data_IF_822121303116
#
_entry.id   IF_822121303116
#
_cell.length_a   1.000
_cell.length_b   1.000
_cell.length_c   1.000
_cell.angle_alpha   90.00
_cell.angle_beta   90.00
_cell.angle_gamma   90.00
#
_symmetry.space_group_name_H-M   'P 1'
#
loop_
_entity.id
_entity.type
_entity.pdbx_description
1 polymer ?
#
# COMPACT_ATOMS: atom_id res chain seq x y z
N UNK A 1 43.70 0.16 -42.96
CA UNK A 1 42.78 1.31 -43.66
C UNK A 1 41.39 -0.32 -43.02
N UNK A 2 40.61 0.72 -42.48
CA UNK A 2 39.03 0.70 -41.75
C UNK A 2 39.25 1.40 -40.51
N UNK A 3 39.12 2.73 -40.17
CA UNK A 3 38.35 4.04 -39.36
C UNK A 3 37.20 3.28 -39.03
N UNK A 4 37.09 3.23 -38.10
CA UNK A 4 35.83 3.14 -37.40
C UNK A 4 35.72 4.57 -36.85
N UNK A 5 34.85 5.21 -37.11
CA UNK A 5 34.30 6.80 -36.49
C UNK A 5 33.02 6.43 -35.45
N UNK A 6 34.15 6.98 -33.99
CA UNK A 6 32.73 6.82 -33.34
C UNK A 6 31.78 7.63 -33.08
N UNK A 7 30.74 7.73 -33.64
CA UNK A 7 29.38 8.37 -33.28
C UNK A 7 29.54 8.66 -31.68
N UNK A 8 30.23 9.80 -31.11
CA UNK A 8 29.65 10.46 -30.01
C UNK A 8 27.95 11.20 -30.13
N UNK A 9 26.56 10.04 -29.56
CA UNK A 9 25.55 10.73 -29.47
C UNK A 9 25.81 11.79 -28.38
N UNK A 10 25.90 13.10 -28.89
CA UNK A 10 25.92 14.10 -27.80
C UNK A 10 24.21 14.02 -27.07
N UNK A 11 24.74 13.70 -25.92
CA UNK A 11 22.75 14.08 -24.64
C UNK A 11 22.93 15.91 -25.56
N UNK A 12 21.72 15.50 -25.97
CA UNK A 12 21.02 16.93 -26.61
C UNK A 12 20.11 16.94 -24.82
N UNK A 13 20.92 17.63 -23.75
CA UNK A 13 20.26 18.22 -22.91
C UNK A 13 18.82 19.18 -23.07
N UNK A 14 17.70 18.17 -23.51
CA UNK A 14 16.34 19.25 -23.18
C UNK A 14 16.73 20.24 -21.99
N UNK A 15 17.05 20.93 -21.94
CA UNK A 15 16.55 22.17 -20.83
C UNK A 15 15.05 22.58 -20.82
N UNK A 16 14.19 21.40 -20.47
CA UNK A 16 12.92 21.55 -20.33
C UNK A 16 12.52 23.26 -19.58
N UNK A 17 11.62 23.97 -19.88
CA UNK A 17 11.38 24.98 -19.71
C UNK A 17 11.25 24.63 -18.07
N UNK A 18 12.06 25.17 -17.02
CA UNK A 18 11.63 25.45 -16.07
C UNK A 18 10.11 25.75 -15.49
N UNK A 19 9.36 24.48 -15.27
CA UNK A 19 7.91 25.01 -15.10
C UNK A 19 7.76 25.32 -13.75
N UNK A 20 7.29 26.84 -13.48
CA UNK A 20 7.09 26.73 -12.15
C UNK A 20 6.69 25.73 -10.96
N UNK A 21 7.24 25.68 -10.07
CA UNK A 21 7.16 24.15 -9.22
C UNK A 21 5.61 24.28 -8.76
N UNK A 22 5.00 23.72 -10.01
CA UNK A 22 3.64 23.17 -9.51
C UNK A 22 3.81 22.82 -7.49
N UNK A 23 3.10 23.61 -6.76
CA UNK A 23 2.94 22.98 -5.57
C UNK A 23 2.17 21.03 -5.64
N UNK A 24 3.23 20.27 -5.22
CA UNK A 24 3.34 18.60 -5.13
C UNK A 24 1.73 18.49 -5.13
N UNK A 25 1.58 17.25 -5.25
CA UNK A 25 0.84 16.04 -4.74
C UNK A 25 1.46 15.70 -3.37
N UNK A 26 0.10 15.86 -2.57
CA UNK A 26 0.95 15.44 -1.23
C UNK A 26 0.07 14.19 -0.84
N UNK A 27 0.63 12.73 -0.60
CA UNK A 27 0.12 11.43 -0.64
C UNK A 27 0.49 11.19 0.78
N UNK A 28 -0.37 11.00 1.43
CA UNK A 28 -0.62 9.95 2.73
C UNK A 28 -0.63 8.72 2.31
N UNK A 29 0.23 7.73 2.59
CA UNK A 29 -0.01 6.10 2.69
C UNK A 29 -0.56 5.83 4.34
N UNK A 30 -1.98 5.10 3.91
CA UNK A 30 -2.19 4.48 5.30
C UNK A 30 -2.39 3.17 5.41
N UNK A 31 -1.43 2.15 5.60
CA UNK A 31 -1.38 1.01 5.73
C UNK A 31 -2.26 0.26 6.83
N UNK A 32 -2.72 -0.31 6.69
CA UNK A 32 -3.67 -1.26 7.50
C UNK A 32 -3.65 -3.11 8.05
N UNK A 33 -3.65 -3.10 8.63
CA UNK A 33 -4.13 -4.51 9.46
C UNK A 33 -4.70 -5.47 8.50
N UNK A 34 -5.89 -5.04 7.84
CA UNK A 34 -6.82 -5.55 7.13
C UNK A 34 -8.27 -6.08 8.08
N UNK A 35 -8.78 -5.11 8.61
CA UNK A 35 -9.99 -4.99 9.61
C UNK A 35 -10.59 -6.42 9.39
N UNK A 36 -11.16 -6.40 7.97
CA UNK A 36 -11.98 -7.33 7.69
C UNK A 36 -11.20 -9.03 7.49
N UNK A 37 -10.13 -9.16 7.37
CA UNK A 37 -8.97 -10.11 6.97
C UNK A 37 -9.55 -10.65 6.38
N UNK A 38 -9.92 -11.03 4.92
CA UNK A 38 -10.70 -12.02 4.51
C UNK A 38 -9.97 -13.70 4.29
N UNK A 39 -8.77 -13.83 5.00
CA UNK A 39 -7.69 -14.88 4.83
C UNK A 39 -7.21 -15.50 3.67
N UNK A 40 -6.66 -13.80 3.15
CA UNK A 40 -6.51 -13.85 1.43
C UNK A 40 -4.92 -14.21 1.37
N UNK A 41 -4.06 -13.16 2.85
CA UNK A 41 -2.57 -13.76 2.95
C UNK A 41 -2.00 -15.03 2.96
N UNK A 42 -0.64 -14.93 3.26
CA UNK A 42 0.44 -15.68 3.43
C UNK A 42 0.10 -16.35 4.91
N UNK A 43 0.16 -14.83 5.95
CA UNK A 43 -0.06 -14.46 7.21
C UNK A 43 -0.94 -13.88 7.24
N UNK A 44 -2.33 -14.79 8.03
CA UNK A 44 -3.32 -13.99 8.83
C UNK A 44 -3.64 -13.86 9.91
N UNK A 45 -3.99 -12.63 10.35
CA UNK A 45 -4.25 -12.71 12.02
C UNK A 45 -6.17 -12.51 12.24
N UNK A 46 -6.35 -12.89 13.77
CA UNK A 46 -7.37 -12.80 14.06
C UNK A 46 -8.17 -11.75 14.26
N UNK A 47 -8.46 -10.85 13.94
CA UNK A 47 -9.32 -9.73 13.86
C UNK A 47 -10.43 -9.43 14.76
N UNK A 48 -10.36 -8.50 16.31
CA UNK A 48 -11.63 -8.33 16.86
C UNK A 48 -12.87 -7.71 16.33
N UNK A 49 -13.81 -7.73 16.55
CA UNK A 49 -14.96 -6.70 15.66
C UNK A 49 -14.63 -5.33 15.53
N UNK A 50 -14.64 -4.58 14.50
CA UNK A 50 -14.33 -3.58 14.81
C UNK A 50 -15.74 -3.18 14.55
N UNK A 51 -16.44 -3.48 14.25
CA UNK A 51 -17.82 -3.23 14.21
C UNK A 51 -18.33 -2.81 15.94
N UNK A 52 -17.81 -3.27 16.66
CA UNK A 52 -18.87 -2.74 18.21
C UNK A 52 -18.61 -1.54 18.49
N UNK A 53 -19.31 -1.03 19.15
CA UNK A 53 -19.34 0.16 19.76
C UNK A 53 -18.12 1.02 20.32
N UNK A 54 -17.44 0.32 21.31
CA UNK A 54 -15.97 0.69 21.77
C UNK A 54 -15.49 0.46 20.37
N UNK A 55 -15.18 -0.09 19.33
CA UNK A 55 -13.99 -0.24 18.45
C UNK A 55 -14.80 1.45 17.58
N UNK A 56 -15.82 1.24 17.31
CA UNK A 56 -16.61 2.39 16.41
C UNK A 56 -16.23 4.14 17.02
N UNK A 57 -16.06 4.04 18.35
CA UNK A 57 -15.54 5.15 18.76
C UNK A 57 -13.80 5.62 18.41
N UNK A 58 -13.27 4.30 19.15
CA UNK A 58 -12.06 4.18 18.44
C UNK A 58 -11.81 4.93 16.76
N UNK A 59 -12.51 4.31 16.28
CA UNK A 59 -12.25 4.75 14.85
C UNK A 59 -12.46 5.85 14.17
N UNK A 60 -13.92 6.75 15.27
CA UNK A 60 -14.06 8.08 14.91
C UNK A 60 -13.01 8.82 15.23
N UNK A 61 -12.15 8.73 16.42
CA UNK A 61 -11.03 9.46 16.56
C UNK A 61 -10.09 9.29 15.58
N UNK A 62 -9.61 8.12 15.15
CA UNK A 62 -9.26 7.79 13.82
C UNK A 62 -9.34 9.01 12.79
N UNK A 63 -10.85 8.75 11.97
CA UNK A 63 -10.96 9.76 11.17
C UNK A 63 -10.97 11.38 11.53
N UNK A 64 -11.30 11.81 13.14
CA UNK A 64 -11.01 12.99 13.67
C UNK A 64 -9.27 13.21 13.03
N UNK A 65 -8.30 12.19 13.92
CA UNK A 65 -7.05 12.96 13.65
C UNK A 65 -6.98 13.06 12.05
N UNK A 66 -6.90 12.04 11.38
CA UNK A 66 -7.08 12.22 9.80
C UNK A 66 -7.71 13.22 8.88
N UNK A 67 -8.47 13.82 9.75
CA UNK A 67 -9.27 14.77 8.68
C UNK A 67 -8.65 16.07 9.43
N UNK A 68 -7.49 16.22 10.13
CA UNK A 68 -6.14 17.43 10.71
C UNK A 68 -5.52 17.44 9.39
N UNK A 69 -5.24 16.57 8.32
CA UNK A 69 -4.71 16.42 7.23
C UNK A 69 -5.59 17.00 5.84
N UNK A 70 -6.44 17.15 6.04
CA UNK A 70 -7.72 17.66 5.16
C UNK A 70 -7.31 17.08 3.61
N UNK A 71 -7.36 15.76 3.40
CA UNK A 71 -7.36 14.93 2.34
C UNK A 71 -8.53 15.85 1.32
N UNK A 72 -8.13 16.04 0.23
CA UNK A 72 -9.05 16.31 -0.91
C UNK A 72 -9.29 15.04 -1.75
N UNK A 73 -8.53 13.84 -1.54
CA UNK A 73 -8.80 12.73 -2.74
C UNK A 73 -8.52 11.43 -1.80
N UNK A 74 -9.14 10.94 -1.62
CA UNK A 74 -9.02 9.48 -0.83
C UNK A 74 -9.32 7.95 -1.90
N UNK A 75 -8.16 7.51 -1.85
CA UNK A 75 -8.12 6.41 -2.76
C UNK A 75 -8.17 5.01 -2.14
N UNK A 76 -8.26 3.91 -2.27
CA UNK A 76 -8.77 2.22 -1.64
C UNK A 76 -8.39 1.18 -2.75
N UNK A 77 -7.20 -0.04 -1.59
CA UNK A 77 -7.50 -0.90 -2.23
C UNK A 77 -8.99 -1.88 -2.54
N UNK A 78 -9.08 -1.17 -3.98
CA UNK A 78 -10.50 -1.47 -4.68
C UNK A 78 -10.24 -1.73 -6.01
N UNK A 79 -10.76 -3.10 -6.59
CA UNK A 79 -10.48 -2.51 -8.56
C UNK A 79 -11.45 -1.82 -8.88
N UNK A 80 -11.55 -0.53 -9.24
CA UNK A 80 -12.17 0.13 -9.93
C UNK A 80 -13.47 -0.78 -11.19
N UNK A 81 -14.80 -0.81 -11.11
CA UNK A 81 -15.32 -1.60 -12.16
C UNK A 81 -15.40 -0.42 -13.34
N UNK A 82 -15.19 0.74 -13.23
CA UNK A 82 -15.24 1.44 -14.48
C UNK A 82 -13.23 2.07 -14.84
N UNK A 83 -12.88 1.24 -15.34
CA UNK A 83 -11.01 1.71 -15.26
C UNK A 83 -10.94 3.22 -15.67
N UNK A 84 -11.66 3.18 -16.44
CA UNK A 84 -11.62 5.26 -16.92
C UNK A 84 -11.95 6.32 -15.93
N UNK A 85 -12.17 6.07 -14.97
CA UNK A 85 -12.97 6.91 -13.86
C UNK A 85 -12.00 6.73 -12.67
N UNK A 86 -11.85 5.47 -12.49
CA UNK A 86 -11.44 4.79 -11.74
C UNK A 86 -12.59 5.28 -10.07
N UNK A 87 -13.27 5.32 -10.08
CA UNK A 87 -14.28 5.76 -9.45
C UNK A 87 -14.78 4.25 -8.24
N UNK A 88 -14.37 4.02 -7.12
CA UNK A 88 -14.85 3.00 -6.00
C UNK A 88 -16.68 3.28 -6.41
N UNK A 89 -17.15 2.62 -6.95
CA UNK A 89 -18.87 1.64 -7.61
C UNK A 89 -19.76 1.48 -6.14
N UNK A 90 -18.97 1.56 -4.41
CA UNK A 90 -19.49 1.08 -3.78
C UNK A 90 -19.78 2.52 -2.79
N UNK A 91 -19.05 3.32 -2.80
CA UNK A 91 -18.99 4.71 -2.14
C UNK A 91 -20.39 5.31 -2.28
N UNK A 92 -20.78 5.58 -3.16
CA UNK A 92 -21.79 6.62 -3.65
C UNK A 92 -23.28 5.59 -2.62
N UNK A 93 -23.25 5.02 -2.45
CA UNK A 93 -24.03 3.92 -1.90
C UNK A 93 -24.15 3.72 0.13
N UNK A 94 -22.80 4.40 0.40
CA UNK A 94 -22.60 4.24 2.04
C UNK A 94 -23.16 5.01 3.07
N UNK A 95 -23.82 4.89 4.04
CA UNK A 95 -24.18 5.36 4.96
C UNK A 95 -23.37 5.29 5.92
N UNK A 96 -23.60 6.16 7.29
CA UNK A 96 -22.96 5.46 9.16
C UNK A 96 -23.31 4.27 9.16
N UNK A 97 -24.95 3.78 8.86
CA UNK A 97 -25.55 2.56 9.54
C UNK A 97 -24.28 1.18 8.92
N UNK A 98 -23.74 1.68 7.93
CA UNK A 98 -23.07 0.37 7.97
C UNK A 98 -21.42 0.06 8.50
N UNK A 99 -21.31 1.04 9.11
CA UNK A 99 -20.16 0.87 9.97
C UNK A 99 -20.37 -0.04 11.43
N UNK A 100 -22.04 -0.50 11.30
CA UNK A 100 -22.25 -1.36 12.26
C UNK A 100 -22.27 -2.49 11.69
N UNK A 101 -21.85 -3.03 10.68
CA UNK A 101 -22.16 -4.40 9.75
C UNK A 101 -20.94 -4.82 8.76
N UNK A 102 -20.15 -3.64 8.38
CA UNK A 102 -19.22 -3.76 7.28
C UNK A 102 -17.92 -3.70 8.18
N UNK A 103 -17.37 -4.38 8.51
CA UNK A 103 -15.64 -4.67 9.11
C UNK A 103 -14.26 -3.78 8.53
N UNK A 104 -14.82 -4.17 7.11
CA UNK A 104 -13.79 -3.27 5.88
C UNK A 104 -13.14 -2.40 6.16
N UNK A 105 -12.19 -1.65 6.11
CA UNK A 105 -11.14 -0.67 6.18
C UNK A 105 -11.04 0.46 5.46
N UNK A 106 -11.76 -0.18 4.07
CA UNK A 106 -12.57 0.57 3.20
C UNK A 106 -13.54 1.43 3.77
N UNK A 107 -14.43 0.94 4.36
CA UNK A 107 -15.43 1.37 5.08
C UNK A 107 -15.23 1.93 6.00
N UNK A 108 -14.57 1.38 6.87
CA UNK A 108 -14.42 1.64 8.42
C UNK A 108 -13.43 2.95 8.40
N UNK A 109 -12.52 3.58 7.69
CA UNK A 109 -11.80 4.32 7.83
C UNK A 109 -12.01 5.35 5.95
N UNK A 110 -11.54 5.10 5.19
CA UNK A 110 -12.08 5.57 3.96
C UNK A 110 -13.30 6.34 3.61
N UNK A 111 -14.38 5.51 3.82
CA UNK A 111 -15.49 6.15 3.50
C UNK A 111 -16.11 7.01 4.74
N UNK A 112 -16.14 6.49 5.76
CA UNK A 112 -16.17 7.22 7.22
C UNK A 112 -15.41 8.33 6.45
N UNK A 113 -14.29 8.52 6.76
CA UNK A 113 -13.79 10.00 6.53
C UNK A 113 -14.08 10.92 5.54
N UNK A 114 -14.42 10.16 4.38
CA UNK A 114 -14.69 10.96 3.09
C UNK A 114 -16.38 11.74 3.25
N UNK A 115 -17.00 10.55 4.04
CA UNK A 115 -18.33 11.15 4.37
C UNK A 115 -18.57 12.63 5.43
N UNK A 116 -17.11 11.90 6.48
CA UNK A 116 -16.96 13.13 7.39
C UNK A 116 -16.87 14.46 6.76
N UNK A 117 -15.88 14.45 5.93
CA UNK A 117 -15.41 15.85 5.05
C UNK A 117 -16.40 15.96 3.44
N UNK A 118 -17.44 15.03 3.30
CA UNK A 118 -18.44 15.65 2.32
C UNK A 118 -17.80 15.18 0.80
N UNK A 119 -16.99 15.16 1.04
CA UNK A 119 -16.23 14.12 -0.46
C UNK A 119 -17.33 13.55 -1.01
N UNK A 120 -17.30 14.00 -2.07
CA UNK A 120 -18.63 13.13 -2.94
C UNK A 120 -17.65 11.84 -3.69
N UNK A 121 -16.90 11.78 -4.22
CA UNK A 121 -16.11 10.46 -4.60
C UNK A 121 -15.07 10.24 -4.02
N UNK A 122 -14.64 8.68 -3.89
CA UNK A 122 -13.73 8.03 -3.57
C UNK A 122 -13.17 6.89 -4.65
N UNK A 123 -11.85 6.86 -4.73
CA UNK A 123 -10.92 6.25 -6.09
C UNK A 123 -10.74 4.77 -5.54
N UNK A 124 -10.96 3.89 -6.30
CA UNK A 124 -10.49 2.55 -6.09
C UNK A 124 -9.13 2.51 -7.43
N UNK A 125 -8.17 2.28 -6.67
CA UNK A 125 -7.02 2.29 -7.81
C UNK A 125 -6.23 0.83 -7.48
N UNK A 126 -6.80 -0.26 -7.08
CA UNK A 126 -6.10 -1.41 -7.00
C UNK A 126 -5.76 -1.91 -8.42
N UNK A 127 -4.82 -3.05 -8.71
CA UNK A 127 -4.15 -3.37 -9.62
C UNK A 127 -4.91 -5.27 -8.76
N UNK A 128 -5.06 -6.07 -9.67
CA UNK A 128 -5.27 -7.34 -9.27
C UNK A 128 -4.90 -8.38 -10.63
N UNK A 129 -4.17 -9.41 -10.95
CA UNK A 129 -4.18 -10.35 -11.87
C UNK A 129 -5.62 -10.48 -12.80
N UNK A 130 -6.02 -9.89 -13.86
CA UNK A 130 -7.06 -10.79 -14.30
C UNK A 130 -6.87 -12.01 -15.12
N UNK A 131 -8.35 -12.96 -15.32
CA UNK A 131 -8.04 -14.13 -15.64
C UNK A 131 -6.73 -14.66 -16.78
N UNK A 132 -6.13 -15.99 -16.21
CA UNK A 132 -5.31 -16.35 -17.65
C UNK A 132 -3.95 -15.41 -17.18
N UNK A 133 -3.72 -14.05 -16.65
CA UNK A 133 -2.90 -13.43 -16.19
C UNK A 133 -2.04 -14.12 -15.00
N UNK A 134 -1.01 -14.09 -15.20
CA UNK A 134 0.29 -14.71 -14.08
C UNK A 134 0.19 -13.65 -12.68
N UNK A 135 0.25 -14.37 -11.48
CA UNK A 135 -0.12 -13.43 -10.54
C UNK A 135 0.84 -12.64 -10.24
N UNK A 136 0.24 -11.20 -9.35
CA UNK A 136 1.73 -10.19 -8.71
C UNK A 136 2.24 -10.54 -7.63
N UNK A 137 2.28 -11.99 -6.94
CA UNK A 137 2.38 -12.10 -6.11
C UNK A 137 2.95 -14.01 -6.08
N UNK A 138 3.59 -14.86 -7.16
CA UNK A 138 3.55 -16.01 -6.99
C UNK A 138 4.78 -16.74 -6.10
N UNK A 139 4.20 -17.05 -4.76
CA UNK A 139 4.89 -17.74 -3.97
C UNK A 139 5.36 -18.54 -4.37
N UNK A 140 4.51 -19.57 -4.81
CA UNK A 140 4.78 -21.12 -4.52
C UNK A 140 5.93 -21.55 -5.55
N UNK A 141 6.28 -20.98 -6.44
CA UNK A 141 7.44 -21.12 -6.88
C UNK A 141 9.18 -20.74 -6.22
N UNK A 142 8.75 -19.77 -5.32
CA UNK A 142 9.80 -19.35 -4.50
C UNK A 142 10.04 -20.37 -3.13
N UNK A 143 9.33 -20.94 -3.15
CA UNK A 143 8.97 -22.08 -2.30
C UNK A 143 8.92 -23.48 -2.58
N UNK A 144 8.59 -23.76 -3.41
CA UNK A 144 9.24 -25.34 -4.10
C UNK A 144 10.88 -25.31 -4.89
N UNK A 145 11.34 -24.07 -5.06
CA UNK A 145 12.92 -23.71 -5.03
C UNK A 145 13.98 -23.60 -4.15
N UNK A 146 13.06 -23.08 -3.09
CA UNK A 146 13.81 -22.99 -1.48
C UNK A 146 13.73 -24.49 -0.97
N UNK A 147 12.59 -25.05 -1.11
CA UNK A 147 12.85 -26.45 -0.43
C UNK A 147 14.21 -27.52 -1.12
N UNK A 148 13.61 -27.51 -2.65
CA UNK A 148 14.48 -28.05 -3.56
C UNK A 148 15.85 -27.47 -3.26
N UNK A 149 16.19 -26.73 -2.86
CA UNK A 149 17.94 -26.22 -2.70
C UNK A 149 18.36 -25.95 -1.16
N UNK A 150 17.36 -26.21 -0.19
CA UNK A 150 17.71 -26.42 1.20
C UNK A 150 17.99 -24.76 1.86
N UNK A 151 16.94 -24.50 1.09
CA UNK A 151 17.29 -22.49 1.06
C UNK A 151 15.56 -22.13 2.20
N UNK A 152 15.19 -22.94 2.85
CA UNK A 152 13.81 -22.60 3.48
C UNK A 152 14.63 -22.19 4.80
N UNK A 153 15.34 -21.82 5.20
CA UNK A 153 15.42 -20.60 6.26
C UNK A 153 15.35 -19.33 6.15
N UNK A 154 16.12 -18.88 4.57
CA UNK A 154 15.71 -17.51 3.84
C UNK A 154 14.14 -17.02 4.16
N UNK A 155 13.35 -18.23 3.90
CA UNK A 155 11.91 -18.26 3.82
C UNK A 155 11.17 -17.47 4.85
N UNK A 156 12.04 -18.41 6.29
CA UNK A 156 11.33 -18.90 7.67
C UNK A 156 12.11 -17.04 8.26
N UNK A 157 13.26 -16.84 7.40
CA UNK A 157 13.56 -15.29 8.04
C UNK A 157 13.04 -14.67 7.33
N UNK A 158 12.47 -14.50 6.32
CA UNK A 158 11.40 -13.07 5.45
C UNK A 158 9.51 -13.25 6.37
N UNK A 159 9.05 -14.57 6.93
CA UNK A 159 8.13 -14.86 7.63
C UNK A 159 8.23 -14.71 8.79
N UNK A 160 9.03 -15.60 9.58
CA UNK A 160 8.87 -15.27 10.94
C UNK A 160 8.83 -13.99 11.81
N UNK A 161 9.43 -13.39 11.54
CA UNK A 161 8.99 -12.00 12.03
C UNK A 161 7.68 -10.90 11.95
N UNK A 162 7.10 -11.56 10.71
CA UNK A 162 5.68 -11.03 10.30
C UNK A 162 4.25 -12.05 11.15
N UNK A 163 4.78 -13.36 11.46
CA UNK A 163 3.98 -13.84 12.04
C UNK A 163 4.18 -13.82 13.55
N UNK A 164 5.26 -13.30 14.30
CA UNK A 164 5.87 -12.80 15.54
C UNK A 164 4.67 -11.16 15.66
N UNK A 165 5.14 -10.77 14.31
CA UNK A 165 4.31 -9.40 14.49
C UNK A 165 2.62 -9.74 14.43
N UNK A 166 1.88 -10.39 13.72
CA UNK A 166 0.65 -10.86 13.95
C UNK A 166 0.27 -11.51 15.45
N UNK A 167 1.34 -12.19 16.24
CA UNK A 167 0.97 -12.59 17.26
C UNK A 167 0.37 -11.49 18.13
N UNK A 168 1.23 -10.54 18.10
CA UNK A 168 1.39 -9.88 19.21
C UNK A 168 0.31 -8.38 19.04
N UNK A 169 0.22 -8.45 17.37
CA UNK A 169 -1.67 -7.59 17.38
C UNK A 169 -2.48 -8.00 17.26
N UNK A 170 -2.68 -9.47 17.31
CA UNK A 170 -3.91 -9.81 18.22
C UNK A 170 -3.93 -9.94 19.59
N UNK A 171 -2.99 -9.85 20.34
CA UNK A 171 -3.15 -9.08 21.80
C UNK A 171 -3.31 -7.76 21.64
N UNK A 172 -2.40 -7.16 20.90
CA UNK A 172 -2.77 -5.37 21.15
C UNK A 172 -3.86 -5.06 21.02
N UNK A 173 -4.71 -5.57 19.85
CA UNK A 173 -6.05 -4.76 19.31
C UNK A 173 -7.27 -4.91 20.91
N UNK A 174 -6.49 -5.77 21.72
CA UNK A 174 -7.67 -5.66 23.48
C UNK A 174 -7.13 -4.79 24.28
N UNK A 175 -6.10 -3.82 24.06
CA UNK A 175 -5.60 -3.28 25.01
C UNK A 175 -4.85 -1.93 24.64
N UNK A 176 -4.82 -1.68 23.38
CA UNK A 176 -4.51 -0.35 22.33
C UNK A 176 -5.33 0.11 21.45
N UNK A 177 -5.68 1.51 21.86
CA UNK A 177 -6.15 2.51 20.89
C UNK A 177 -6.07 1.57 19.49
N UNK A 178 -7.05 1.89 18.57
CA UNK A 178 -6.70 1.53 16.71
C UNK A 178 -5.88 2.57 16.26
N UNK A 179 -5.81 4.33 16.68
CA UNK A 179 -4.99 4.78 16.06
C UNK A 179 -3.33 4.71 16.72
N UNK A 180 -3.41 4.25 17.99
CA UNK A 180 -2.18 3.91 18.10
C UNK A 180 -0.94 2.31 17.57
N UNK A 181 -2.02 1.67 17.19
CA UNK A 181 -1.46 0.23 16.62
C UNK A 181 -1.71 0.76 14.85
N UNK A 182 -2.60 1.77 14.02
CA UNK A 182 -2.20 2.28 12.98
C UNK A 182 -0.64 3.22 12.96
N UNK A 183 -0.95 4.10 13.98
CA UNK A 183 0.23 4.83 14.06
C UNK A 183 1.47 4.37 13.94
N UNK A 184 1.71 3.17 14.91
CA UNK A 184 2.77 2.34 14.67
C UNK A 184 3.52 1.50 13.66
N UNK A 185 2.12 1.08 12.96
CA UNK A 185 2.20 0.01 11.90
C UNK A 185 2.96 0.90 10.26
N UNK A 186 2.41 2.58 10.57
CA UNK A 186 2.90 3.51 9.52
C UNK A 186 4.21 4.12 10.16
N UNK A 187 4.51 3.90 10.89
CA UNK A 187 6.06 4.79 11.14
C UNK A 187 6.98 4.07 10.39
N UNK A 188 7.74 5.34 10.19
CA UNK A 188 8.92 5.07 8.79
C UNK A 188 9.91 4.01 9.17
N UNK A 189 10.52 3.94 10.51
CA UNK A 189 10.90 2.78 11.08
C UNK A 189 10.43 1.68 11.20
N UNK A 190 8.93 1.14 11.34
CA UNK A 190 8.33 0.01 11.22
C UNK A 190 9.17 -1.12 10.96
N UNK A 191 9.28 -1.86 11.70
CA UNK A 191 10.64 -3.20 11.73
C UNK A 191 9.67 -4.51 10.25
N UNK A 192 8.32 -4.07 10.50
CA UNK A 192 7.78 -5.20 9.62
C UNK A 192 7.50 -4.25 8.23
N UNK A 193 6.14 -3.55 8.13
CA UNK A 193 5.53 -2.83 7.28
C UNK A 193 6.64 -1.60 6.62
N UNK A 194 7.73 -1.43 6.65
CA UNK A 194 8.70 -0.62 5.96
C UNK A 194 9.72 -1.39 5.94
N UNK A 195 10.41 -1.28 6.76
CA UNK A 195 11.50 -1.96 6.59
C UNK A 195 11.77 -3.49 6.01
N UNK A 196 11.47 -4.82 6.64
CA UNK A 196 11.39 -6.05 6.47
C UNK A 196 10.62 -5.96 5.07
N UNK A 197 9.75 -4.90 4.63
CA UNK A 197 8.98 -5.65 3.51
C UNK A 197 10.26 -5.00 2.25
N UNK A 198 10.89 -3.30 2.60
CA UNK A 198 11.51 -3.71 1.85
C UNK A 198 13.09 -4.30 1.37
N UNK A 199 13.55 -4.96 2.85
CA UNK A 199 14.83 -5.76 3.08
C UNK A 199 14.05 -7.13 2.63
N UNK A 200 13.09 -7.63 3.18
CA UNK A 200 12.51 -9.08 2.50
C UNK A 200 12.57 -9.28 1.06
N UNK A 201 11.89 -7.87 0.41
CA UNK A 201 11.54 -7.90 -1.09
C UNK A 201 12.89 -8.49 -1.65
N UNK A 202 14.22 -7.67 -1.45
CA UNK A 202 15.68 -7.84 -1.62
C UNK A 202 16.05 -9.40 -1.21
N UNK A 203 15.74 -9.92 -0.21
CA UNK A 203 16.39 -11.09 0.37
C UNK A 203 15.69 -12.05 -1.07
N UNK A 204 14.88 -12.18 -1.49
CA UNK A 204 14.21 -12.75 -2.81
C UNK A 204 14.98 -13.28 -3.96
N UNK A 205 15.65 -11.82 -3.78
CA UNK A 205 16.34 -11.72 -5.05
C UNK A 205 17.91 -13.07 -4.94
N UNK A 206 18.52 -13.50 -4.03
CA UNK A 206 19.01 -14.87 -3.13
C UNK A 206 18.37 -16.07 -3.67
N UNK A 207 16.80 -16.28 -3.90
CA UNK A 207 16.65 -17.26 -4.16
C UNK A 207 16.13 -17.56 -5.77
N UNK A 208 17.31 -18.17 -6.42
CA UNK A 208 17.12 -18.59 -7.45
C UNK A 208 18.95 -18.59 -8.31
N UNK A 209 18.78 -19.76 -9.14
CA UNK A 209 20.09 -19.81 -9.86
C UNK A 209 19.83 -19.86 -11.34
N UNK A 210 21.37 -19.29 -11.91
CA UNK A 210 21.05 -19.63 -12.98
C UNK A 210 19.73 -18.32 -14.20
N UNK A 211 19.30 -19.72 -14.94
CA UNK A 211 18.27 -18.81 -15.70
C UNK A 211 16.62 -19.13 -14.97
N UNK A 212 17.22 -19.64 -13.53
CA UNK A 212 15.69 -20.60 -13.15
C UNK A 212 15.87 -19.27 -11.82
N UNK A 213 14.95 -18.26 -11.49
CA UNK A 213 15.03 -17.07 -11.04
C UNK A 213 13.81 -16.43 -10.10
N UNK A 214 12.86 -17.68 -9.25
CA UNK A 214 11.58 -17.38 -8.96
C UNK A 214 11.74 -16.58 -8.00
N UNK A 215 12.64 -15.77 -7.41
CA UNK A 215 12.58 -15.16 -6.48
C UNK A 215 12.12 -13.21 -6.83
N UNK A 216 13.43 -13.47 -7.74
CA UNK A 216 13.60 -12.14 -8.98
C UNK A 216 11.94 -11.72 -9.40
N UNK A 217 11.83 -13.36 -9.96
CA UNK A 217 10.36 -13.07 -10.93
C UNK A 217 9.05 -12.59 -9.72
N UNK A 218 9.39 -13.02 -8.84
CA UNK A 218 7.87 -12.54 -7.53
C UNK A 218 8.18 -11.24 -7.02
N UNK A 219 9.70 -10.46 -6.71
CA UNK A 219 10.17 -9.78 -7.02
C UNK A 219 9.24 -8.17 -8.28
N UNK A 220 9.85 -8.73 -9.25
CA UNK A 220 9.40 -7.70 -10.27
C UNK A 220 8.47 -7.71 -9.90
N UNK A 221 6.85 -8.89 -10.05
CA UNK A 221 6.01 -8.70 -9.99
C UNK A 221 5.19 -8.19 -9.22
N UNK A 222 6.01 -7.90 -7.85
CA UNK A 222 5.18 -7.45 -6.93
C UNK A 222 5.18 -5.62 -7.01
N UNK A 223 6.43 -5.46 -7.67
CA UNK A 223 6.99 -4.05 -7.53
C UNK A 223 6.09 -3.79 -9.46
N UNK A 224 5.87 -4.46 -9.69
CA UNK A 224 4.73 -4.21 -10.90
C UNK A 224 3.03 -3.58 -10.85
N UNK A 225 2.71 -4.42 -9.35
CA UNK A 225 1.19 -4.47 -9.10
C UNK A 225 1.36 -3.23 -7.98
N UNK A 226 2.82 -2.86 -7.68
CA UNK A 226 2.64 -1.85 -6.55
C UNK A 226 2.40 -0.08 -7.77
N UNK A 227 3.13 -0.82 -9.04
CA UNK A 227 3.91 0.78 -9.54
C UNK A 227 2.21 0.66 -10.61
N UNK A 228 1.55 -0.09 -10.93
CA UNK A 228 0.40 0.08 -11.77
C UNK A 228 -0.40 0.64 -10.62
N UNK A 229 -0.94 0.54 -9.28
CA UNK A 229 -1.39 0.80 -8.28
C UNK A 229 -1.32 2.34 -8.29
N UNK A 230 0.03 2.67 -8.05
CA UNK A 230 0.57 4.16 -8.30
C UNK A 230 0.40 4.68 -9.46
N UNK A 231 0.10 4.01 -10.62
CA UNK A 231 0.20 4.72 -12.15
C UNK A 231 -1.94 5.25 -12.29
N UNK A 232 -2.10 4.39 -11.96
CA UNK A 232 -4.03 4.96 -11.50
C UNK A 232 -4.21 5.93 -10.43
N UNK A 233 -3.14 5.69 -9.32
CA UNK A 233 -3.60 6.87 -8.59
C UNK A 233 -3.21 8.14 -9.39
N UNK A 234 -2.26 8.00 -10.14
CA UNK A 234 -1.67 9.53 -10.55
C UNK A 234 -2.85 10.05 -11.67
N UNK A 235 -3.54 9.29 -12.30
CA UNK A 235 -4.87 9.45 -13.32
C UNK A 235 -5.88 10.40 -12.59
N UNK A 236 -6.22 10.41 -11.58
CA UNK A 236 -7.18 10.89 -10.40
C UNK A 236 -6.91 11.79 -9.70
N UNK A 237 -5.81 12.42 -9.89
CA UNK A 237 -5.12 13.82 -9.12
C UNK A 237 -4.20 14.45 -9.89
N UNK A 238 -4.49 16.23 -9.28
CA UNK A 238 -3.42 17.11 -9.28
C UNK A 238 -2.79 17.61 -8.83
N UNK A 239 -1.79 19.04 -9.33
CA UNK A 239 -0.96 19.09 -8.35
C UNK A 239 -1.70 20.56 -7.11
N UNK A 240 -1.48 20.38 -5.86
CA UNK A 240 -2.12 20.73 -4.64
C UNK A 240 -3.16 19.49 -4.32
N UNK A 241 -3.49 18.26 -4.57
CA UNK A 241 -4.14 17.66 -3.87
C UNK A 241 -3.55 17.01 -2.67
N UNK A 242 -4.32 16.44 -1.76
CA UNK A 242 -3.57 15.73 -0.47
C UNK A 242 -4.21 14.38 -0.31
N UNK A 243 -3.54 13.60 -0.84
CA UNK A 243 -4.78 11.91 -0.89
C UNK A 243 -4.49 11.67 0.18
N UNK A 244 -5.58 10.58 0.67
CA UNK A 244 -5.12 9.81 1.65
C UNK A 244 -5.70 8.56 0.94
N UNK A 245 -4.14 7.68 0.86
CA UNK A 245 -4.31 5.95 0.12
C UNK A 245 -4.33 5.35 1.23
N UNK A 246 -5.58 4.49 1.61
CA UNK A 246 -5.58 3.53 2.43
C UNK A 246 -5.91 1.94 1.89
N UNK A 247 -4.82 1.06 2.40
CA UNK A 247 -4.32 0.05 1.47
C UNK A 247 -3.93 -1.02 2.61
N UNK A 248 -3.61 -2.13 2.77
CA UNK A 248 -2.94 -3.28 3.25
C UNK A 248 -1.38 -2.91 3.51
N UNK A 249 -1.19 -3.23 4.36
CA UNK A 249 0.00 -2.73 5.11
C UNK A 249 1.70 -3.15 4.35
N UNK A 250 1.09 -4.51 3.52
CA UNK A 250 1.90 -5.59 2.66
C UNK A 250 2.70 -4.04 1.32
N UNK A 251 1.62 -3.22 1.09
CA UNK A 251 2.09 -2.15 0.23
C UNK A 251 2.53 -1.14 0.48
N UNK A 252 2.88 -0.67 1.74
CA UNK A 252 3.36 0.70 2.49
C UNK A 252 4.57 0.86 1.76
N UNK A 253 5.96 -0.50 1.86
CA UNK A 253 7.10 -0.13 1.62
C UNK A 253 7.12 0.78 -0.38
N UNK A 254 6.71 -0.08 -1.54
CA UNK A 254 6.33 0.24 -2.53
C UNK A 254 5.90 1.37 -2.66
N UNK A 255 4.61 1.97 -2.16
CA UNK A 255 3.87 3.06 -2.35
C UNK A 255 4.01 4.24 -1.50
N UNK A 256 4.86 4.16 -0.47
CA UNK A 256 6.02 5.10 0.17
C UNK A 256 6.97 5.69 -0.86
N UNK A 257 7.34 4.63 -1.42
CA UNK A 257 9.02 4.67 -2.55
C UNK A 257 8.36 5.61 -3.55
N UNK A 258 7.19 4.92 -4.05
CA UNK A 258 6.72 6.24 -5.62
C UNK A 258 5.88 7.22 -5.00
N UNK A 259 5.41 7.71 -3.99
CA UNK A 259 4.85 8.92 -3.35
C UNK A 259 6.38 9.95 -2.95
N UNK A 260 7.60 9.06 -2.68
CA UNK A 260 8.86 10.20 -2.98
C UNK A 260 9.68 10.20 -3.77
N UNK A 261 9.74 9.29 -4.70
CA UNK A 261 10.51 9.41 -5.66
C UNK A 261 9.90 9.81 -7.36
N UNK A 262 8.63 10.12 -7.17
CA UNK A 262 8.21 10.66 -8.33
C UNK A 262 8.23 11.70 -8.29
N UNK A 263 8.45 12.59 -9.08
CA UNK A 263 8.44 13.84 -9.35
C UNK A 263 6.70 14.34 -9.77
N UNK A 264 6.53 16.11 -8.90
CA UNK A 264 5.53 16.15 -8.63
C UNK A 264 4.59 15.65 -7.35
N UNK A 265 5.42 14.81 -6.68
CA UNK A 265 5.00 14.15 -5.16
C UNK A 265 5.89 14.19 -4.09
N UNK A 266 5.14 14.11 -3.08
CA UNK A 266 5.37 14.12 -2.37
C UNK A 266 5.09 13.32 -1.07
N UNK A 267 5.83 12.39 -0.38
CA UNK A 267 5.22 11.16 0.99
C UNK A 267 4.48 12.30 1.88
N UNK A 268 3.75 12.15 2.76
CA UNK A 268 3.50 12.70 3.88
C UNK A 268 3.14 11.43 4.68
N UNK A 269 3.89 11.36 6.09
CA UNK A 269 3.67 10.41 7.08
C UNK A 269 2.54 10.41 8.18
N UNK A 270 1.60 9.18 7.98
CA UNK A 270 0.47 9.26 8.38
C UNK A 270 0.67 9.46 10.28
N UNK A 271 2.11 8.98 10.68
CA UNK A 271 2.06 8.67 11.85
C UNK A 271 1.85 9.86 13.17
N UNK A 272 1.79 11.29 12.79
CA UNK A 272 1.67 12.41 13.00
C UNK A 272 0.50 12.99 13.23
N UNK A 273 -0.01 12.44 12.19
CA UNK A 273 -2.01 12.62 12.09
C UNK A 273 -2.75 11.50 12.97
N UNK A 274 -2.09 10.32 13.05
CA UNK A 274 -2.51 9.26 13.90
C UNK A 274 -2.27 9.63 15.50
N UNK A 275 -1.81 10.16 16.08
CA UNK A 275 -1.45 10.57 17.23
C UNK A 275 -1.92 12.06 17.48
N UNK A 276 -2.19 12.14 18.88
CA UNK A 276 -2.87 13.23 19.36
C UNK A 276 -2.28 15.00 19.20
#
# INVERSE_FOLDING_TARGET
MRTLLGAIALLSVLSAPVMASEVPVEVMVLGTYHFANPGQDKVNAQIDPVTTPAKQAQLEQVAERLARFKPTVIAVERVAKDQTTMLDHRYPAFTPADLLKNPDERVQIAYRLANRLGLKEVYAVDEVAEDGEPDYFPFDPVQKWAEANGKTGTIDAMFGPIQAWVAQLEKDQRTRPVADILADLNAPDHPIAIKSMGDGQYRLLALGKGRDLPGADLNARWYARNARIFAKLTQVVKPGDRVLLVYGSGHNYWLRHFASETGGFKLVEAGPYLRP
#
